data_IF_738910912061
#
_entry.id   IF_738910912061
#
_cell.length_a   1.000
_cell.length_b   1.000
_cell.length_c   1.000
_cell.angle_alpha   90.00
_cell.angle_beta   90.00
_cell.angle_gamma   90.00
#
_symmetry.space_group_name_H-M   'P 1'
#
loop_
_entity.id
_entity.type
_entity.pdbx_description
1 polymer ?
#
# COMPACT_ATOMS: atom_id res chain seq x y z
N UNK A 1 -9.42 41.27 -86.02
CA UNK A 1 -8.06 40.60 -86.21
C UNK A 1 -7.46 40.53 -84.06
N UNK A 2 -7.36 39.27 -83.87
CA UNK A 2 -7.08 38.88 -82.52
C UNK A 2 -7.31 39.79 -81.39
N UNK A 3 -7.68 39.26 -80.08
CA UNK A 3 -7.77 37.79 -80.02
C UNK A 3 -7.89 38.00 -77.91
N UNK A 4 -8.30 36.74 -77.52
CA UNK A 4 -8.45 36.10 -76.65
C UNK A 4 -7.33 36.77 -75.43
N UNK A 5 -8.56 36.85 -74.15
CA UNK A 5 -8.22 35.82 -72.78
C UNK A 5 -8.74 36.24 -71.68
N UNK A 6 -9.53 34.95 -71.40
CA UNK A 6 -10.15 34.75 -69.92
C UNK A 6 -9.68 34.74 -69.07
N UNK A 7 -10.33 35.26 -67.80
CA UNK A 7 -10.14 34.68 -66.47
C UNK A 7 -11.61 34.47 -65.53
N UNK A 8 -11.99 33.59 -65.39
CA UNK A 8 -13.06 32.92 -64.51
C UNK A 8 -12.62 32.91 -63.23
N UNK A 9 -13.06 33.91 -61.95
CA UNK A 9 -13.07 33.90 -60.88
C UNK A 9 -14.36 32.74 -60.27
N UNK A 10 -14.03 31.71 -59.90
CA UNK A 10 -15.20 30.95 -59.43
C UNK A 10 -14.97 31.35 -57.76
N UNK A 11 -16.27 31.81 -57.19
CA UNK A 11 -16.58 32.39 -56.11
C UNK A 11 -17.15 31.09 -55.44
N UNK A 12 -16.03 29.98 -54.49
CA UNK A 12 -17.19 29.17 -53.76
C UNK A 12 -17.98 29.81 -52.69
N UNK A 13 -19.06 29.54 -52.76
CA UNK A 13 -20.09 29.36 -51.79
C UNK A 13 -20.12 28.81 -50.44
N UNK A 14 -18.85 28.57 -49.56
CA UNK A 14 -19.14 28.08 -48.04
C UNK A 14 -20.33 28.07 -47.69
N UNK A 15 -21.46 26.54 -47.51
CA UNK A 15 -22.55 26.29 -47.10
C UNK A 15 -21.90 26.01 -45.39
N UNK A 16 -22.00 27.06 -44.36
CA UNK A 16 -21.50 26.33 -42.66
C UNK A 16 -22.53 25.19 -42.46
N UNK A 17 -22.16 24.61 -42.36
CA UNK A 17 -22.87 23.51 -41.35
C UNK A 17 -23.09 23.65 -40.13
N UNK A 18 -24.30 24.09 -39.28
CA UNK A 18 -24.37 24.46 -38.13
C UNK A 18 -24.41 22.52 -37.44
N UNK A 19 -23.25 21.77 -36.69
CA UNK A 19 -23.59 20.79 -36.16
C UNK A 19 -23.85 21.05 -34.99
N UNK A 20 -25.26 21.08 -34.49
CA UNK A 20 -25.54 21.12 -33.33
C UNK A 20 -25.17 19.90 -32.37
N UNK A 21 -23.94 19.72 -32.13
CA UNK A 21 -23.92 18.81 -31.27
C UNK A 21 -24.45 18.87 -29.87
N UNK A 22 -24.99 17.82 -30.17
CA UNK A 22 -25.55 17.53 -28.42
C UNK A 22 -24.76 17.01 -27.69
N UNK A 23 -24.15 17.73 -26.79
CA UNK A 23 -23.04 17.55 -25.38
C UNK A 23 -23.72 17.10 -24.50
N UNK A 24 -23.60 15.71 -24.49
CA UNK A 24 -24.16 14.82 -23.47
C UNK A 24 -23.60 15.14 -22.40
N UNK A 25 -23.57 15.65 -21.68
CA UNK A 25 -23.17 16.36 -20.31
C UNK A 25 -23.56 14.80 -19.55
N UNK A 26 -22.62 14.01 -19.16
CA UNK A 26 -22.77 12.85 -18.47
C UNK A 26 -22.15 13.43 -16.86
N UNK A 27 -23.23 13.22 -16.11
CA UNK A 27 -22.85 13.39 -14.99
C UNK A 27 -21.85 13.06 -14.71
N UNK A 28 -20.46 13.58 -13.91
CA UNK A 28 -19.79 12.93 -12.98
C UNK A 28 -20.53 12.76 -11.60
N UNK A 29 -20.52 11.59 -11.50
CA UNK A 29 -21.62 11.06 -10.38
C UNK A 29 -20.78 11.70 -9.09
N UNK A 30 -21.35 12.79 -7.74
CA UNK A 30 -20.84 13.46 -7.24
C UNK A 30 -19.56 12.36 -6.24
N UNK A 31 -18.34 12.20 -6.22
CA UNK A 31 -17.16 11.76 -5.40
C UNK A 31 -17.70 12.14 -3.98
N UNK A 32 -18.44 11.46 -2.71
CA UNK A 32 -18.69 11.59 -2.07
C UNK A 32 -17.12 11.05 -0.96
N UNK A 33 -16.41 11.73 0.00
CA UNK A 33 -15.19 11.06 0.54
C UNK A 33 -16.33 10.18 1.81
N UNK A 34 -15.24 9.05 1.76
CA UNK A 34 -15.60 7.68 2.81
C UNK A 34 -14.60 8.17 3.98
N UNK A 35 -15.20 7.78 5.26
CA UNK A 35 -14.58 8.11 6.59
C UNK A 35 -14.71 7.33 7.38
N UNK A 36 -13.13 6.69 7.53
CA UNK A 36 -13.49 5.09 8.67
C UNK A 36 -12.37 5.81 9.43
N UNK A 37 -13.14 5.07 10.97
CA UNK A 37 -12.00 5.45 12.18
C UNK A 37 -11.62 4.02 12.28
N UNK A 38 -10.45 4.06 12.60
CA UNK A 38 -9.41 2.72 12.94
C UNK A 38 -9.58 2.46 14.37
N UNK A 39 -9.66 1.04 14.63
CA UNK A 39 -10.02 0.48 15.74
C UNK A 39 -9.02 -0.38 16.51
N UNK A 40 -8.62 -0.71 17.52
CA UNK A 40 -7.80 -1.22 18.14
C UNK A 40 -7.48 -2.84 17.53
N UNK A 41 -6.54 -2.97 17.04
CA UNK A 41 -5.70 -4.49 16.39
C UNK A 41 -5.29 -5.23 17.55
N UNK A 42 -6.42 -6.28 17.54
CA UNK A 42 -6.00 -6.72 19.29
C UNK A 42 -5.16 -8.29 18.77
N UNK A 43 -4.65 -8.83 17.71
CA UNK A 43 -3.85 -10.14 17.63
C UNK A 43 -2.63 -10.06 19.13
N UNK A 44 -1.96 -8.79 19.07
CA UNK A 44 -1.48 -9.28 20.69
C UNK A 44 -0.71 -8.13 21.09
N UNK A 45 -1.47 -7.38 21.89
CA UNK A 45 -0.88 -5.73 22.70
C UNK A 45 0.37 -6.26 23.52
N UNK A 46 1.18 -7.31 23.55
CA UNK A 46 2.53 -7.71 24.25
C UNK A 46 3.71 -7.40 23.49
N UNK A 47 3.14 -6.70 22.27
CA UNK A 47 4.08 -6.52 21.16
C UNK A 47 4.38 -5.02 20.57
N UNK A 48 3.67 -4.16 21.27
CA UNK A 48 4.06 -2.92 21.36
C UNK A 48 5.24 -2.27 21.76
N UNK A 49 5.54 -1.18 21.21
CA UNK A 49 6.87 -1.02 20.92
C UNK A 49 6.64 0.26 21.96
N UNK A 50 7.89 0.86 22.39
CA UNK A 50 7.95 1.90 23.92
C UNK A 50 9.17 2.62 23.28
N UNK A 51 9.87 2.83 22.40
CA UNK A 51 11.38 3.62 22.18
C UNK A 51 10.73 5.03 21.09
N UNK A 52 10.59 6.20 21.21
CA UNK A 52 10.36 7.05 20.22
C UNK A 52 11.10 7.40 18.92
N UNK A 53 10.78 7.88 18.11
CA UNK A 53 12.02 7.87 16.86
C UNK A 53 13.12 8.79 17.01
N UNK A 54 13.54 9.02 18.56
CA UNK A 54 14.78 9.71 18.90
C UNK A 54 15.54 8.63 19.81
N UNK A 55 14.91 7.30 19.67
CA UNK A 55 15.32 5.92 21.19
C UNK A 55 15.46 6.96 22.37
N UNK A 56 14.40 7.47 22.91
CA UNK A 56 13.84 8.08 24.32
C UNK A 56 12.66 7.22 24.64
N UNK A 57 13.20 6.28 25.53
CA UNK A 57 12.16 5.62 26.10
C UNK A 57 11.03 6.43 27.08
N UNK A 58 9.85 5.66 26.16
CA UNK A 58 8.53 5.95 27.20
C UNK A 58 8.71 5.45 28.81
N UNK A 59 7.78 6.86 29.61
CA UNK A 59 7.98 6.06 31.48
C UNK A 59 6.94 5.13 31.27
N UNK A 60 7.61 4.34 32.31
CA UNK A 60 6.44 2.85 33.00
C UNK A 60 4.83 3.43 33.06
N UNK A 61 4.90 4.79 33.75
CA UNK A 61 3.44 4.99 34.02
C UNK A 61 3.03 5.46 32.63
N UNK A 62 3.49 5.61 31.86
CA UNK A 62 2.76 5.71 30.03
C UNK A 62 2.85 4.42 29.59
N UNK A 63 3.25 3.40 29.56
CA UNK A 63 3.16 2.33 28.95
C UNK A 63 2.32 1.28 30.13
N UNK A 64 2.60 1.54 30.75
CA UNK A 64 1.25 0.63 31.67
C UNK A 64 -0.08 1.42 31.72
N UNK A 65 -0.47 2.74 30.93
CA UNK A 65 -1.68 3.18 30.83
C UNK A 65 -2.13 3.34 29.61
N UNK A 66 -1.04 3.56 28.71
CA UNK A 66 -1.58 3.89 27.34
C UNK A 66 -2.21 2.89 26.48
N UNK A 67 -3.71 3.26 26.20
CA UNK A 67 -4.07 2.26 25.46
C UNK A 67 -4.45 2.86 23.51
N UNK A 68 -4.41 2.29 22.89
CA UNK A 68 -4.92 2.82 21.48
C UNK A 68 -6.21 3.07 20.98
N UNK A 69 -7.48 2.62 22.10
CA UNK A 69 -8.74 3.03 22.14
C UNK A 69 -8.79 4.48 22.73
N UNK A 70 -8.09 5.25 23.46
CA UNK A 70 -8.12 6.27 23.64
C UNK A 70 -7.77 7.37 22.42
N UNK A 71 -7.13 6.51 21.37
CA UNK A 71 -6.52 7.24 20.36
C UNK A 71 -7.51 7.15 19.46
N UNK A 72 -7.76 8.65 18.63
CA UNK A 72 -8.64 8.77 17.32
C UNK A 72 -7.94 8.85 15.72
N UNK A 73 -7.69 7.66 15.25
CA UNK A 73 -7.54 7.86 13.84
C UNK A 73 -8.42 7.89 12.94
N UNK A 74 -8.48 8.68 12.12
CA UNK A 74 -9.53 8.95 10.97
C UNK A 74 -8.90 9.41 9.62
N UNK A 75 -9.53 7.99 8.80
CA UNK A 75 -8.89 8.18 7.36
C UNK A 75 -10.18 8.63 6.26
N UNK A 76 -9.67 9.71 5.67
CA UNK A 76 -10.81 9.90 4.69
C UNK A 76 -10.14 9.56 3.44
N UNK A 77 -11.24 9.12 2.91
CA UNK A 77 -10.37 8.72 0.98
C UNK A 77 -11.46 8.31 0.05
N UNK A 78 -11.60 8.75 -1.37
CA UNK A 78 -12.74 8.64 -2.40
C UNK A 78 -12.62 7.09 -2.69
N UNK A 79 -14.02 6.51 -2.55
CA UNK A 79 -13.94 5.08 -2.80
C UNK A 79 -13.97 4.81 -4.34
N UNK A 80 -14.33 6.09 -5.70
CA UNK A 80 -14.31 5.85 -6.54
C UNK A 80 -13.60 5.94 -7.78
N UNK A 81 -13.38 4.90 -8.97
CA UNK A 81 -12.89 5.13 -10.04
C UNK A 81 -11.71 6.13 -10.01
N UNK A 82 -10.14 5.80 -9.55
CA UNK A 82 -9.10 6.54 -9.81
C UNK A 82 -8.33 5.90 -9.83
N UNK A 83 -6.56 6.04 -10.66
CA UNK A 83 -5.26 5.21 -10.67
C UNK A 83 -4.81 4.75 -9.60
N UNK A 84 -4.96 5.46 -8.53
CA UNK A 84 -4.56 4.58 -7.22
C UNK A 84 -5.77 5.26 -6.20
N UNK A 85 -5.92 4.75 -4.91
CA UNK A 85 -6.09 4.93 -3.40
C UNK A 85 -5.55 6.02 -2.75
N UNK A 86 -6.51 7.51 -2.80
CA UNK A 86 -5.72 8.48 -2.19
C UNK A 86 -6.01 8.97 -1.01
N UNK A 87 -5.92 9.23 0.18
CA UNK A 87 -6.41 10.21 0.86
C UNK A 87 -5.83 10.89 2.37
N UNK A 88 -6.55 11.38 3.51
CA UNK A 88 -6.06 11.79 4.75
C UNK A 88 -6.46 10.85 5.42
N UNK A 89 -5.21 10.98 6.52
CA UNK A 89 -4.75 10.72 7.43
C UNK A 89 -4.96 11.68 8.82
N UNK A 90 -6.12 11.45 9.61
CA UNK A 90 -5.93 12.95 10.63
C UNK A 90 -5.98 11.83 12.11
N UNK A 91 -4.83 11.89 12.85
CA UNK A 91 -4.64 10.92 14.33
C UNK A 91 -4.42 11.73 15.17
N UNK A 92 -5.14 11.59 16.18
CA UNK A 92 -5.08 12.42 17.60
C UNK A 92 -4.90 10.67 18.71
N UNK A 93 -3.89 11.02 19.68
CA UNK A 93 -3.69 10.31 20.68
C UNK A 93 -3.19 8.79 20.44
N UNK A 94 -2.20 8.89 19.45
CA UNK A 94 -1.00 8.19 19.38
C UNK A 94 0.08 8.44 20.45
N UNK A 95 1.30 7.43 20.39
CA UNK A 95 2.59 7.85 20.88
C UNK A 95 3.01 8.85 20.31
N UNK A 96 3.80 9.50 21.16
CA UNK A 96 4.38 10.67 20.70
C UNK A 96 5.78 10.86 20.15
N UNK A 97 5.72 11.63 18.94
CA UNK A 97 7.11 11.35 18.17
C UNK A 97 7.61 10.37 18.15
N UNK A 98 6.74 9.55 17.37
CA UNK A 98 6.66 8.04 17.48
C UNK A 98 6.36 7.60 15.98
N UNK A 99 7.00 6.64 14.73
CA UNK A 99 7.12 6.77 13.68
C UNK A 99 5.53 5.41 13.64
N UNK A 100 4.89 5.57 12.48
CA UNK A 100 3.78 4.78 11.90
C UNK A 100 3.90 4.10 10.86
N UNK A 101 3.94 2.95 10.35
CA UNK A 101 3.75 2.71 8.77
C UNK A 101 2.11 2.35 8.34
N UNK A 102 1.83 2.57 7.18
CA UNK A 102 0.79 2.54 6.79
C UNK A 102 0.91 1.29 5.64
N UNK A 103 -0.16 0.51 5.74
CA UNK A 103 0.18 -0.79 5.03
C UNK A 103 -1.71 -1.51 4.58
N UNK A 104 -1.47 -2.19 3.24
CA UNK A 104 -2.68 -2.58 2.78
C UNK A 104 -2.29 -3.90 3.00
N UNK A 105 -3.37 -4.82 3.58
CA UNK A 105 -3.20 -6.34 3.46
C UNK A 105 -4.65 -7.13 3.54
N UNK A 106 -4.54 -8.27 2.36
CA UNK A 106 -5.43 -8.70 1.82
C UNK A 106 -6.28 -9.63 2.88
N UNK A 107 -7.49 -9.87 2.67
CA UNK A 107 -8.36 -10.59 3.55
C UNK A 107 -8.95 -12.35 2.62
N UNK A 108 -7.83 -12.93 2.69
CA UNK A 108 -8.14 -14.05 2.06
C UNK A 108 -8.93 -14.83 2.13
N UNK A 109 -10.06 -15.72 2.27
CA UNK A 109 -10.58 -16.83 2.95
C UNK A 109 -9.87 -17.72 3.29
N UNK A 110 -10.00 -18.34 4.23
CA UNK A 110 -9.21 -19.78 4.83
C UNK A 110 -9.33 -20.91 3.31
N UNK A 111 -8.28 -21.54 3.64
CA UNK A 111 -8.01 -22.45 2.41
C UNK A 111 -9.35 -23.76 2.64
N UNK A 112 -9.26 -24.13 1.66
CA UNK A 112 -10.33 -25.27 1.31
C UNK A 112 -12.27 -25.10 1.26
N UNK A 113 -12.48 -23.41 1.60
CA UNK A 113 -14.09 -22.72 1.61
C UNK A 113 -14.02 -22.17 0.21
N UNK A 114 -14.61 -23.27 -0.91
CA UNK A 114 -15.19 -22.81 -1.50
C UNK A 114 -15.99 -21.11 -2.08
N UNK A 115 -15.77 -20.52 -2.53
CA UNK A 115 -16.22 -18.88 -3.00
C UNK A 115 -16.39 -18.02 -1.57
N UNK A 116 -14.99 -17.97 -1.31
CA UNK A 116 -14.83 -16.43 -0.57
C UNK A 116 -15.10 -15.23 -1.79
N UNK A 117 -15.81 -14.01 -1.23
CA UNK A 117 -15.74 -13.07 -2.15
C UNK A 117 -14.43 -12.97 -2.86
N UNK A 118 -14.34 -13.07 -4.45
CA UNK A 118 -13.52 -13.10 -5.14
C UNK A 118 -12.64 -12.02 -5.47
N UNK A 119 -13.25 -10.42 -4.94
CA UNK A 119 -12.38 -9.22 -4.40
C UNK A 119 -11.51 -9.84 -3.45
N UNK A 120 -11.59 -10.10 -2.26
CA UNK A 120 -10.87 -10.45 -1.50
C UNK A 120 -9.83 -11.00 -1.35
N UNK A 121 -9.97 -12.27 -2.31
CA UNK A 121 -8.51 -13.61 -2.90
C UNK A 121 -7.96 -12.47 -3.68
N UNK A 122 -8.92 -11.90 -4.60
CA UNK A 122 -8.06 -11.56 -5.79
C UNK A 122 -7.03 -10.23 -4.97
N UNK A 123 -7.50 -9.63 -4.31
CA UNK A 123 -6.89 -8.21 -3.73
C UNK A 123 -5.73 -8.40 -2.81
N UNK A 124 -5.77 -9.55 -2.06
CA UNK A 124 -4.89 -10.56 -1.39
C UNK A 124 -3.32 -11.00 -2.24
N UNK A 125 -3.54 -10.93 -3.37
CA UNK A 125 -2.77 -11.56 -4.42
C UNK A 125 -2.38 -10.83 -4.78
N UNK A 126 -3.21 -9.65 -5.53
CA UNK A 126 -2.69 -8.63 -5.62
C UNK A 126 -1.69 -7.33 -4.67
N UNK A 127 -2.17 -7.35 -3.87
CA UNK A 127 -1.25 -6.75 -2.19
C UNK A 127 0.44 -7.80 -2.29
N UNK A 128 0.08 -9.02 -2.31
CA UNK A 128 1.41 -10.10 -1.93
C UNK A 128 1.80 -9.65 -2.96
N UNK A 129 1.66 -10.05 -4.40
CA UNK A 129 2.66 -10.10 -5.42
C UNK A 129 3.43 -8.89 -5.40
N UNK A 130 3.20 -7.57 -4.91
CA UNK A 130 3.84 -6.23 -5.31
C UNK A 130 4.81 -5.83 -3.76
N UNK A 131 3.92 -6.92 -2.58
CA UNK A 131 4.53 -6.60 -1.94
C UNK A 131 5.27 -8.18 -1.07
N UNK A 132 4.74 -7.87 0.14
CA UNK A 132 4.98 -9.22 0.71
C UNK A 132 3.93 -10.24 1.00
N UNK A 133 4.23 -11.49 2.06
CA UNK A 133 3.20 -12.79 2.48
C UNK A 133 3.63 -12.69 3.86
N UNK A 134 2.76 -12.75 4.34
CA UNK A 134 2.59 -13.37 5.71
C UNK A 134 1.44 -14.70 6.29
N UNK A 135 2.42 -15.74 6.78
CA UNK A 135 1.75 -16.97 7.26
C UNK A 135 1.16 -16.58 8.09
N UNK A 136 -0.22 -17.21 8.40
CA UNK A 136 -0.64 -16.80 10.34
C UNK A 136 -0.37 -18.20 10.80
N UNK A 137 -0.01 -18.93 10.36
CA UNK A 137 0.09 -20.51 10.98
C UNK A 137 1.59 -20.61 11.32
N UNK A 138 2.55 -20.13 10.30
CA UNK A 138 3.99 -19.76 10.61
C UNK A 138 4.58 -18.48 11.70
N UNK A 139 3.44 -17.76 11.92
CA UNK A 139 3.69 -16.17 12.29
C UNK A 139 5.06 -15.88 11.52
N UNK A 140 5.43 -16.03 10.19
CA UNK A 140 6.90 -15.56 9.20
C UNK A 140 6.34 -15.10 8.43
N UNK A 141 6.79 -14.17 7.94
CA UNK A 141 6.99 -13.71 6.38
C UNK A 141 7.69 -13.72 6.03
N UNK A 142 7.27 -13.92 4.19
CA UNK A 142 7.73 -14.86 3.36
C UNK A 142 7.89 -13.72 2.16
N UNK A 143 8.93 -14.36 1.35
CA UNK A 143 8.75 -12.83 0.13
C UNK A 143 9.30 -13.62 -1.14
N UNK A 144 8.73 -13.83 -2.35
CA UNK A 144 8.49 -14.57 -3.91
C UNK A 144 9.68 -14.11 -4.24
N UNK A 145 10.55 -14.46 -4.33
CA UNK A 145 12.10 -13.48 -5.02
C UNK A 145 11.94 -14.42 -6.35
N UNK A 146 11.24 -15.53 -6.57
CA UNK A 146 11.66 -16.25 -7.57
C UNK A 146 10.36 -16.68 -8.83
N UNK A 147 9.76 -16.74 -8.52
CA UNK A 147 8.22 -17.42 -9.31
C UNK A 147 7.42 -15.91 -9.97
N UNK A 148 7.11 -14.95 -9.58
CA UNK A 148 6.70 -13.97 -10.45
C UNK A 148 7.08 -13.49 -12.15
N UNK A 149 8.74 -14.04 -12.30
CA UNK A 149 9.53 -13.78 -13.63
C UNK A 149 9.49 -14.70 -14.27
N UNK A 150 8.96 -16.19 -13.84
CA UNK A 150 9.26 -17.64 -14.31
C UNK A 150 8.12 -17.54 -14.62
N UNK A 151 8.12 -17.29 -15.97
CA UNK A 151 6.70 -17.60 -16.66
C UNK A 151 6.38 -19.45 -16.46
N UNK A 152 5.31 -20.02 -16.39
CA UNK A 152 5.28 -21.65 -16.06
C UNK A 152 5.57 -21.70 -17.68
N UNK A 153 6.69 -22.17 -18.15
CA UNK A 153 7.20 -23.65 -18.88
C UNK A 153 6.20 -24.42 -18.22
N UNK A 154 5.04 -24.10 -19.13
CA UNK A 154 4.09 -25.37 -19.27
C UNK A 154 4.82 -26.28 -20.16
N UNK A 155 5.40 -27.77 -19.58
CA UNK A 155 6.17 -28.73 -19.93
C UNK A 155 4.85 -29.17 -20.99
N UNK A 156 4.36 -28.29 -21.88
CA UNK A 156 3.12 -29.32 -22.83
C UNK A 156 4.13 -30.45 -23.32
N UNK A 157 2.77 -31.49 -22.52
CA UNK A 157 3.17 -32.94 -23.06
C UNK A 157 1.75 -33.06 -23.39
N UNK A 158 1.27 -32.50 -24.31
CA UNK A 158 0.21 -33.26 -25.35
C UNK A 158 0.82 -32.57 -27.43
N UNK A 159 0.11 -33.39 -27.70
CA UNK A 159 1.11 -33.22 -29.40
C UNK A 159 0.47 -32.32 -30.00
N UNK A 160 1.17 -31.63 -30.71
CA UNK A 160 0.98 -30.70 -32.34
C UNK A 160 -0.36 -30.99 -32.61
N UNK A 161 -1.04 -29.75 -33.05
CA UNK A 161 -1.82 -29.42 -34.35
C UNK A 161 -1.95 -27.53 -34.26
N UNK A 162 -1.32 -27.23 -35.46
CA UNK A 162 -1.95 -25.85 -36.00
C UNK A 162 -1.60 -24.24 -35.60
N UNK A 163 -0.49 -24.04 -36.19
CA UNK A 163 -0.05 -22.82 -36.68
C UNK A 163 -1.51 -21.84 -36.50
N UNK A 164 -1.10 -20.20 -35.90
CA UNK A 164 -1.22 -18.87 -36.91
C UNK A 164 -1.83 -17.71 -35.82
N UNK A 165 -0.88 -17.27 -35.52
CA UNK A 165 -2.15 -15.72 -34.97
C UNK A 165 -0.82 -14.51 -34.40
N UNK A 166 -0.26 -13.79 -34.90
CA UNK A 166 0.69 -12.86 -34.17
C UNK A 166 -0.82 -11.38 -33.35
N UNK A 167 -0.44 -11.91 -32.44
CA UNK A 167 -1.45 -10.94 -31.25
C UNK A 167 -0.66 -10.23 -30.26
N UNK A 168 -0.72 -9.23 -30.25
CA UNK A 168 -0.03 -8.41 -29.10
C UNK A 168 -0.39 -9.13 -27.38
N UNK A 169 0.48 -9.33 -27.09
CA UNK A 169 0.55 -10.68 -25.51
C UNK A 169 0.40 -8.81 -24.68
N UNK A 170 -0.70 -8.47 -24.28
CA UNK A 170 -0.07 -7.66 -22.77
C UNK A 170 -0.33 -8.72 -21.67
N UNK A 171 0.66 -9.11 -21.08
CA UNK A 171 1.32 -9.82 -20.22
C UNK A 171 -0.04 -10.38 -19.39
N UNK A 172 -0.65 -9.56 -19.24
CA UNK A 172 -1.86 -9.81 -17.95
C UNK A 172 -3.71 -10.17 -18.39
N UNK A 173 -3.82 -10.21 -20.08
CA UNK A 173 -4.73 -10.63 -20.28
C UNK A 173 -5.21 -11.95 -20.76
N UNK A 174 -4.55 -12.74 -20.07
CA UNK A 174 -4.37 -14.48 -20.29
C UNK A 174 -4.68 -14.90 -18.92
N UNK A 175 -4.93 -14.63 -17.63
CA UNK A 175 -5.57 -15.19 -16.75
C UNK A 175 -7.24 -15.09 -16.65
N UNK A 176 -7.48 -15.72 -17.64
CA UNK A 176 -9.07 -15.91 -18.05
C UNK A 176 -9.32 -17.48 -16.84
N UNK A 177 -9.97 -16.83 -15.74
CA UNK A 177 -11.36 -17.59 -14.99
C UNK A 177 -10.61 -19.32 -14.86
N UNK A 178 -9.43 -19.38 -13.79
CA UNK A 178 -8.86 -20.51 -12.83
C UNK A 178 -8.89 -20.01 -11.71
N UNK A 179 -10.18 -20.12 -10.86
CA UNK A 179 -10.22 -20.51 -9.66
C UNK A 179 -9.68 -20.09 -8.46
N UNK A 180 -9.29 -18.53 -8.37
CA UNK A 180 -8.86 -17.90 -7.05
C UNK A 180 -9.67 -18.70 -5.83
N UNK A 181 -8.80 -19.69 -5.51
CA UNK A 181 -8.33 -19.79 -4.21
C UNK A 181 -7.04 -19.11 -3.46
N UNK A 182 -6.69 -19.63 -2.25
CA UNK A 182 -5.32 -18.72 -2.17
C UNK A 182 -4.36 -20.19 -2.50
N UNK A 183 -4.31 -19.84 -3.35
CA UNK A 183 -3.32 -21.71 -4.34
C UNK A 183 -2.54 -20.41 -4.91
N UNK A 184 -2.46 -19.04 -5.53
CA UNK A 184 -1.95 -18.09 -6.21
C UNK A 184 -0.53 -18.38 -5.21
N UNK A 185 -0.62 -17.92 -4.04
CA UNK A 185 0.60 -18.28 -3.05
C UNK A 185 0.82 -19.77 -3.01
N UNK A 186 -0.13 -20.46 -3.38
CA UNK A 186 0.68 -22.21 -3.44
C UNK A 186 2.08 -22.36 -4.59
N UNK A 187 1.60 -21.62 -5.51
CA UNK A 187 2.84 -21.31 -6.86
C UNK A 187 4.15 -20.52 -6.42
N UNK A 188 3.90 -20.00 -5.48
CA UNK A 188 5.03 -18.63 -5.06
C UNK A 188 6.11 -19.26 -4.04
N UNK A 189 5.77 -20.70 -3.27
CA UNK A 189 6.40 -21.25 -2.62
C UNK A 189 6.65 -22.53 -1.95
N UNK A 190 5.78 -23.37 -3.19
CA UNK A 190 5.64 -24.61 -3.24
C UNK A 190 4.60 -25.52 -1.95
N UNK A 191 5.28 -26.74 -1.74
CA UNK A 191 4.43 -27.89 -0.43
C UNK A 191 4.69 -27.16 0.73
N UNK A 192 5.61 -26.01 1.16
CA UNK A 192 5.88 -25.57 2.20
C UNK A 192 4.82 -25.22 3.33
N UNK A 193 3.97 -24.35 2.50
CA UNK A 193 3.07 -23.59 3.43
C UNK A 193 1.55 -24.33 2.92
N UNK A 194 1.54 -25.61 2.35
CA UNK A 194 0.27 -26.32 1.69
C UNK A 194 -0.65 -26.17 3.02
N UNK A 195 -2.06 -25.50 2.88
CA UNK A 195 -3.25 -25.65 3.99
C UNK A 195 -2.62 -24.28 4.45
N UNK A 196 -2.01 -24.01 4.52
CA UNK A 196 -1.59 -22.42 5.28
C UNK A 196 -2.12 -21.22 4.33
N UNK A 197 -2.88 -20.19 5.97
CA UNK A 197 -3.36 -18.74 5.49
C UNK A 197 -2.55 -18.20 5.16
N UNK A 198 -2.06 -17.32 3.57
CA UNK A 198 -1.36 -16.20 3.30
C UNK A 198 -2.27 -14.90 3.19
N UNK A 199 -1.39 -14.06 3.95
CA UNK A 199 -1.76 -12.92 3.82
C UNK A 199 -0.90 -12.00 2.72
N UNK A 200 -0.97 -11.45 1.81
CA UNK A 200 -0.22 -10.23 1.18
C UNK A 200 -0.40 -9.11 1.86
N UNK A 201 0.16 -8.57 1.98
CA UNK A 201 0.31 -7.13 2.78
C UNK A 201 1.52 -6.24 1.22
N UNK A 202 1.21 -4.81 1.75
CA UNK A 202 2.10 -4.00 1.49
C UNK A 202 2.46 -2.34 1.99
N UNK A 203 3.82 -2.20 2.37
CA UNK A 203 3.70 -1.10 3.01
C UNK A 203 4.07 -0.06 2.37
N UNK A 204 2.93 1.12 1.95
CA UNK A 204 3.05 2.05 0.98
C UNK A 204 3.39 3.45 1.45
N UNK A 205 3.16 3.52 2.54
CA UNK A 205 3.91 5.06 3.24
C UNK A 205 3.96 4.88 4.79
N UNK A 206 4.43 6.22 5.27
CA UNK A 206 4.65 6.41 6.58
C UNK A 206 4.54 7.71 6.97
N UNK A 207 4.30 7.74 8.71
CA UNK A 207 4.17 8.87 8.97
C UNK A 207 5.09 9.26 10.22
N UNK A 208 4.73 10.02 10.71
CA UNK A 208 5.50 10.53 12.42
C UNK A 208 4.11 11.92 13.34
N UNK A 209 3.92 11.47 13.86
CA UNK A 209 3.38 12.02 15.44
C UNK A 209 4.10 13.28 15.90
N UNK A 210 3.58 14.30 16.29
CA UNK A 210 4.46 15.36 17.20
C UNK A 210 3.99 14.93 18.18
N UNK A 211 4.87 15.76 19.26
CA UNK A 211 5.14 15.82 20.88
C UNK A 211 4.14 15.29 21.68
N UNK A 212 2.79 15.95 20.97
CA UNK A 212 1.33 15.08 21.46
C UNK A 212 0.82 13.95 20.82
N UNK A 213 1.24 12.96 20.04
CA UNK A 213 0.38 12.34 19.76
C UNK A 213 0.06 12.50 18.42
N UNK A 214 -0.39 13.71 17.77
CA UNK A 214 -1.22 14.10 16.88
C UNK A 214 -0.28 13.59 15.21
N UNK A 215 -0.68 13.82 14.68
CA UNK A 215 -0.86 13.69 13.12
C UNK A 215 -1.96 14.45 12.30
N UNK A 216 -1.44 14.96 10.60
CA UNK A 216 -2.33 15.05 9.56
C UNK A 216 -1.27 14.33 8.60
N UNK A 217 -1.79 13.61 7.81
CA UNK A 217 -0.64 13.17 6.75
C UNK A 217 -1.50 12.81 5.57
N UNK A 218 -1.44 13.19 4.34
CA UNK A 218 -1.99 12.76 2.84
C UNK A 218 -0.58 11.71 2.76
N UNK A 219 -1.77 10.86 2.00
CA UNK A 219 -0.99 9.73 1.36
C UNK A 219 -1.91 8.95 0.32
N UNK A 220 -0.97 8.28 -0.38
CA UNK A 220 -0.76 8.00 -1.90
C UNK A 220 -0.56 6.10 -1.58
N UNK A 221 -1.16 5.52 -2.12
CA UNK A 221 -0.76 3.77 -2.56
C UNK A 221 0.00 3.84 -4.02
N UNK A 222 0.87 4.14 -3.99
CA UNK A 222 2.10 4.65 -5.28
C UNK A 222 3.76 3.71 -4.85
N UNK A 223 3.99 3.47 -3.68
CA UNK A 223 4.76 2.98 -3.62
C UNK A 223 4.94 1.43 -2.49
N UNK A 224 6.14 0.85 -2.78
CA UNK A 224 5.92 -0.92 -2.18
C UNK A 224 7.44 -0.66 -1.31
N UNK A 225 7.05 -0.74 0.07
CA UNK A 225 7.79 -0.56 1.33
C UNK A 225 8.20 -1.87 2.04
N UNK A 226 9.51 -2.21 2.08
CA UNK A 226 9.81 -3.27 3.28
C UNK A 226 9.98 -3.03 4.64
N UNK A 227 10.36 -1.89 4.97
CA UNK A 227 10.64 -1.61 6.22
C UNK A 227 11.04 -0.49 6.48
N UNK A 228 11.02 0.78 8.00
CA UNK A 228 11.71 1.93 8.00
C UNK A 228 13.15 2.06 8.71
N UNK A 229 14.02 2.45 8.49
CA UNK A 229 15.48 3.14 9.03
C UNK A 229 15.29 4.68 9.55
N UNK A 230 15.69 4.30 10.60
CA UNK A 230 16.93 5.92 10.53
C UNK A 230 18.15 5.70 9.80
N UNK A 231 18.71 7.11 9.30
CA UNK A 231 19.96 6.71 8.63
C UNK A 231 21.01 6.97 9.44
N UNK A 232 20.74 7.30 10.97
CA UNK A 232 21.63 6.98 12.13
C UNK A 232 22.09 5.21 12.06
N UNK A 233 20.86 3.95 11.69
CA UNK A 233 21.24 2.90 12.14
C UNK A 233 21.73 2.30 10.25
N UNK A 234 21.47 3.05 9.69
CA UNK A 234 21.88 2.97 8.06
C UNK A 234 22.02 3.75 6.87
N UNK A 235 22.48 3.99 5.69
CA UNK A 235 22.37 5.17 4.95
C UNK A 235 21.23 4.11 3.91
N UNK A 236 20.41 4.84 3.21
CA UNK A 236 19.23 4.32 2.42
C UNK A 236 19.98 4.60 1.00
N UNK A 237 19.75 3.27 0.54
CA UNK A 237 19.93 3.14 -0.90
C UNK A 237 19.73 3.71 -2.06
N UNK A 238 20.33 3.53 -2.97
CA UNK A 238 19.26 4.40 -4.32
C UNK A 238 18.30 3.82 -4.78
N UNK A 239 17.73 2.86 -4.40
CA UNK A 239 16.33 2.43 -4.41
C UNK A 239 15.08 2.81 -3.71
N UNK A 240 15.86 3.21 -2.55
CA UNK A 240 14.76 3.88 -1.27
C UNK A 240 14.37 5.06 -1.35
N UNK A 241 12.58 4.76 -0.66
CA UNK A 241 11.97 6.05 -0.44
C UNK A 241 12.98 7.48 -0.09
N UNK A 242 12.47 8.21 -0.07
CA UNK A 242 12.57 9.76 -0.09
C UNK A 242 13.19 9.84 1.90
N UNK A 243 14.28 10.16 2.03
CA UNK A 243 15.05 10.41 3.75
C UNK A 243 13.69 11.49 4.04
N UNK A 244 12.66 11.52 5.13
CA UNK A 244 11.94 12.72 5.61
C UNK A 244 12.62 12.81 6.82
N UNK A 245 13.27 13.78 7.52
CA UNK A 245 13.59 14.62 8.64
C UNK A 245 12.46 15.65 9.62
N UNK A 246 12.47 14.39 10.41
CA UNK A 246 11.83 15.11 11.88
C UNK A 246 12.29 15.92 12.86
N UNK A 247 12.23 16.60 13.65
CA UNK A 247 12.78 17.57 14.76
C UNK A 247 11.70 16.93 15.97
N UNK A 248 12.44 16.03 16.88
CA UNK A 248 11.88 15.62 18.02
C UNK A 248 12.23 16.12 19.31
N UNK A 249 11.29 16.63 19.88
CA UNK A 249 11.59 16.92 21.65
C UNK A 249 11.03 15.81 22.72
N UNK A 250 11.74 15.58 23.35
CA UNK A 250 10.98 14.63 24.94
C UNK A 250 11.04 15.61 25.83
N UNK A 251 9.98 16.21 26.67
CA UNK A 251 9.83 16.69 27.59
C UNK A 251 9.69 15.70 28.85
N UNK A 252 10.47 16.07 29.82
CA UNK A 252 10.28 14.57 30.88
C UNK A 252 8.98 15.48 31.71
N UNK A 253 7.93 14.55 31.56
CA UNK A 253 6.82 14.61 31.95
C UNK A 253 5.75 13.50 31.80
N UNK A 254 4.32 13.73 31.15
CA UNK A 254 3.30 12.64 31.26
C UNK A 254 3.77 11.40 30.73
N UNK A 255 4.71 11.14 29.05
CA UNK A 255 4.98 10.43 28.52
C UNK A 255 6.57 10.30 28.69
N UNK A 256 7.48 11.04 29.31
CA UNK A 256 8.96 10.71 29.31
C UNK A 256 9.05 10.91 30.50
N UNK A 257 10.07 10.01 31.31
CA UNK A 257 10.89 9.83 32.52
C UNK A 257 11.40 11.40 32.18
N UNK A 258 12.55 11.28 31.51
CA UNK A 258 13.43 12.04 31.19
C UNK A 258 13.50 12.85 30.07
N UNK A 259 13.90 14.44 29.95
CA UNK A 259 13.56 14.85 28.60
C UNK A 259 15.09 15.05 28.13
N UNK A 260 14.83 15.04 26.62
CA UNK A 260 15.91 15.15 25.76
C UNK A 260 16.26 16.04 25.47
N UNK A 261 17.37 16.47 24.81
CA UNK A 261 17.69 17.86 23.87
C UNK A 261 17.20 17.73 22.49
N UNK A 262 16.31 18.65 21.73
CA UNK A 262 15.77 18.44 20.87
C UNK A 262 16.56 18.32 19.55
N UNK A 263 16.69 17.48 18.78
CA UNK A 263 17.45 16.54 17.76
C UNK A 263 16.45 16.53 16.25
N UNK A 264 17.25 16.33 15.59
CA UNK A 264 16.45 15.85 14.20
C UNK A 264 16.85 14.28 13.99
N UNK A 265 15.94 13.46 13.47
CA UNK A 265 15.91 12.35 13.02
C UNK A 265 15.31 12.23 11.88
N UNK A 266 16.72 11.49 10.81
CA UNK A 266 16.08 11.37 9.84
C UNK A 266 15.71 9.81 9.24
N UNK A 267 14.53 9.64 8.82
CA UNK A 267 13.76 8.32 8.21
C UNK A 267 13.59 8.26 7.17
N UNK A 268 13.72 7.14 6.23
CA UNK A 268 13.68 6.32 5.07
C UNK A 268 12.81 5.51 5.15
N UNK A 269 11.90 4.86 4.38
CA UNK A 269 11.37 3.06 3.77
C UNK A 269 12.42 2.53 3.03
N UNK A 270 12.82 1.80 3.11
CA UNK A 270 13.63 0.56 2.68
C UNK A 270 12.75 0.34 1.56
N UNK A 271 13.21 0.00 0.06
CA UNK A 271 12.90 -0.67 -0.51
C UNK A 271 13.43 -2.19 -0.62
N UNK A 272 12.43 -2.87 -0.80
CA UNK A 272 13.31 -4.65 -1.11
C UNK A 272 13.51 -4.71 -2.80
N UNK A 273 14.61 -5.44 -2.83
CA UNK A 273 14.83 -5.14 -4.65
C UNK A 273 14.06 -5.98 -5.30
N UNK A 274 14.01 -5.88 -6.43
CA UNK A 274 12.81 -6.21 -7.27
C UNK A 274 11.45 -5.44 -7.54
N UNK A 275 11.09 -4.91 -6.36
CA UNK A 275 9.74 -4.16 -6.17
C UNK A 275 9.95 -2.64 -7.02
N UNK A 276 8.91 -2.59 -7.62
CA UNK A 276 8.45 -0.75 -8.09
C UNK A 276 9.47 0.07 -7.50
N UNK A 277 9.66 0.90 -8.01
CA UNK A 277 10.92 2.55 -7.53
C UNK A 277 9.71 3.36 -6.91
N UNK A 278 9.71 3.97 -5.63
CA UNK A 278 9.22 4.94 -4.86
C UNK A 278 8.51 5.86 -6.01
N UNK A 279 6.90 5.81 -5.66
CA UNK A 279 5.80 6.29 -6.79
C UNK A 279 5.78 5.95 -8.16
N UNK A 280 6.56 4.21 -8.44
CA UNK A 280 5.94 3.94 -9.78
C UNK A 280 5.23 3.01 -9.46
N UNK A 281 4.84 2.37 -8.54
CA UNK A 281 3.61 1.19 -8.00
C UNK A 281 2.53 2.07 -8.65
N UNK A 282 2.09 0.87 -9.37
CA UNK A 282 0.35 1.05 -10.11
C UNK A 282 -0.58 -0.63 -9.43
N UNK A 283 -1.46 -0.51 -8.72
CA UNK A 283 -2.38 -1.48 -8.96
C UNK A 283 -2.80 -1.83 -10.00
N UNK A 284 -3.00 -2.69 -10.13
CA UNK A 284 -3.97 -3.44 -11.57
C UNK A 284 -5.06 -2.83 -11.00
N UNK A 285 -5.94 -2.30 -12.23
CA UNK A 285 -7.30 -2.44 -12.07
C UNK A 285 -8.70 -3.52 -11.15
N UNK A 286 -9.08 -3.13 -10.79
CA UNK A 286 -10.25 -4.09 -9.91
C UNK A 286 -10.44 -3.36 -8.71
N UNK A 287 -11.26 -3.98 -7.95
CA UNK A 287 -12.27 -4.36 -6.50
C UNK A 287 -11.07 -4.63 -5.48
N UNK A 288 -10.62 -3.72 -4.77
CA UNK A 288 -9.92 -3.88 -3.64
C UNK A 288 -11.02 -4.13 -2.41
N UNK A 289 -10.57 -5.03 -1.77
CA UNK A 289 -11.08 -5.34 -0.57
C UNK A 289 -10.36 -5.94 0.96
N UNK A 290 -9.54 -5.27 1.43
CA UNK A 290 -8.55 -5.32 2.49
C UNK A 290 -8.89 -4.66 3.48
N UNK A 291 -7.65 -4.55 4.45
CA UNK A 291 -7.50 -4.18 5.45
C UNK A 291 -6.20 -2.71 5.49
N UNK A 292 -7.05 -1.68 5.78
CA UNK A 292 -6.26 -0.31 6.65
C UNK A 292 -5.51 -1.27 7.91
N UNK A 293 -4.08 -0.65 7.82
CA UNK A 293 -3.06 -1.03 9.17
C UNK A 293 -2.18 0.02 9.09
N UNK A 294 -2.44 -0.08 10.48
CA UNK A 294 -1.56 1.50 11.30
C UNK A 294 -0.49 0.44 12.00
N UNK A 295 0.38 0.44 11.67
CA UNK A 295 1.76 -0.11 12.19
C UNK A 295 2.72 -0.15 13.20
N UNK A 296 3.00 -0.25 14.30
CA UNK A 296 4.45 0.69 15.17
C UNK A 296 5.44 0.01 14.55
N UNK A 297 6.81 1.31 14.18
CA UNK A 297 8.23 0.76 13.61
C UNK A 297 8.95 1.40 15.06
N UNK A 298 9.73 0.82 16.07
CA UNK A 298 11.04 1.62 16.64
C UNK A 298 12.11 0.85 16.25
N UNK A 299 11.95 0.76 14.80
CA UNK A 299 12.99 0.43 13.98
C UNK A 299 13.89 -0.56 14.57
N UNK A 300 15.01 -1.13 13.65
CA UNK A 300 15.95 -2.45 14.26
C UNK A 300 16.41 -2.22 15.44
N UNK A 301 16.24 -1.79 16.42
CA UNK A 301 16.42 -1.51 17.83
C UNK A 301 16.69 -2.84 17.98
N UNK A 302 17.87 -4.04 17.55
CA UNK A 302 18.45 -4.92 17.95
C UNK A 302 19.68 -4.64 18.84
N UNK A 303 19.39 -3.84 19.97
CA UNK A 303 20.46 -3.81 20.70
C UNK A 303 20.55 -4.67 21.88
N UNK A 304 21.62 -5.64 21.85
CA UNK A 304 21.87 -6.30 23.17
C UNK A 304 21.67 -5.71 24.50
N UNK A 305 21.45 -6.01 25.62
CA UNK A 305 21.17 -5.96 26.83
C UNK A 305 19.25 -5.18 27.57
N UNK A 306 19.28 -4.59 28.33
CA UNK A 306 17.64 -4.34 29.03
C UNK A 306 16.77 -3.65 28.46
N UNK A 307 17.54 -3.24 27.12
CA UNK A 307 16.65 -1.97 25.89
C UNK A 307 15.86 -3.13 24.58
N UNK A 308 15.71 -4.37 24.90
CA UNK A 308 15.78 -5.27 24.11
C UNK A 308 13.69 -5.27 23.86
N UNK A 309 13.72 -5.19 25.40
CA UNK A 309 11.95 -4.94 25.65
C UNK A 309 10.91 -3.99 25.28
N UNK A 310 12.02 -2.68 24.60
CA UNK A 310 11.21 -1.20 24.46
C UNK A 310 11.41 -1.08 23.12
N UNK A 311 12.12 -1.58 22.57
CA UNK A 311 12.69 -1.79 20.70
C UNK A 311 11.33 -3.04 20.63
N UNK A 312 12.29 -3.20 19.53
CA UNK A 312 12.24 -4.47 18.12
C UNK A 312 11.44 -4.30 16.94
N UNK A 313 10.72 -5.46 16.13
CA UNK A 313 10.42 -5.82 14.89
C UNK A 313 9.01 -4.62 14.87
N UNK A 314 8.05 -5.04 13.93
CA UNK A 314 6.78 -3.92 13.56
C UNK A 314 5.43 -4.00 15.07
N UNK A 315 5.21 -3.98 14.74
CA UNK A 315 3.78 -4.36 15.92
C UNK A 315 2.27 -3.50 15.33
N UNK A 316 1.39 -4.15 14.93
CA UNK A 316 0.18 -3.74 14.61
C UNK A 316 -0.70 -3.13 15.57
N UNK A 317 -1.05 -2.01 15.25
CA UNK A 317 -1.64 -0.71 16.59
C UNK A 317 -3.25 -0.95 16.01
N UNK A 318 -3.17 -0.18 15.29
CA UNK A 318 -4.42 0.15 14.43
C UNK A 318 -5.16 -0.40 13.45
N UNK A 319 -6.38 -0.87 12.88
CA UNK A 319 -7.03 -1.18 11.79
C UNK A 319 -8.14 -0.51 11.40
N UNK A 320 -8.20 -0.63 10.12
CA UNK A 320 -9.60 -0.46 9.28
C UNK A 320 -9.71 -1.97 8.81
N UNK A 321 -10.91 -2.73 9.23
CA UNK A 321 -11.07 -3.92 8.79
C UNK A 321 -11.73 -4.53 7.45
N UNK A 322 -12.49 -3.12 6.90
CA UNK A 322 -13.76 -2.90 5.91
C UNK A 322 -12.91 -1.85 4.60
N UNK A 323 -11.70 -1.88 4.49
CA UNK A 323 -11.69 -0.88 3.42
C UNK A 323 -12.00 -1.26 2.13
N UNK A 324 -12.53 -0.55 1.42
CA UNK A 324 -13.11 -0.71 -0.13
C UNK A 324 -12.66 0.31 -0.87
N UNK A 325 -11.98 -0.26 -2.52
CA UNK A 325 -12.03 0.72 -3.06
C UNK A 325 -11.69 -0.04 -4.72
N UNK A 326 -12.05 1.13 -5.58
CA UNK A 326 -11.90 0.41 -7.38
C UNK A 326 -10.52 1.03 -7.81
N UNK A 327 -9.80 0.78 -8.29
CA UNK A 327 -8.73 1.02 -9.51
C UNK A 327 -9.43 0.73 -10.52
N UNK A 328 -9.73 1.49 -11.47
CA UNK A 328 -9.71 1.95 -12.87
C UNK A 328 -8.62 1.91 -13.72
N UNK A 329 -8.60 1.85 -15.10
CA UNK A 329 -7.61 2.02 -16.36
C UNK A 329 -7.56 3.24 -15.96
N UNK A 330 -6.70 3.92 -16.47
CA UNK A 330 -6.40 5.63 -16.76
C UNK A 330 -7.80 5.18 -18.20
N UNK A 331 -8.31 6.74 -18.26
CA UNK A 331 -9.42 6.55 -19.79
C UNK A 331 -7.96 6.61 -21.16
N UNK A 332 -8.32 6.19 -22.02
CA UNK A 332 -6.70 6.29 -23.14
C UNK A 332 -7.60 7.90 -24.30
#
# INVERSE_FOLDING_TARGET
MAGRMEGRWLRLVSLGACLIGWAVAGSAAEQKPVRHVLAPYHRDQTCFRWLDIADNPYSEAFRRRFRYREGQVVVTYTTTEGDTLRGTLVARGLKPNFAYQLKLEGRPSPPGIADAPKPANWANEQLGSVGRWWCLEDASNTWVSSYARSTPSYQDSTPSYGRGGTSSMDPFDGYGDTGYSNRGSYYAYGSYHEGHTLLGYLIFDFFVTDANGNARHEFTVDSSYHVLWKTSQSPPGFDDGPTRTFSVRGERGPFYERAISPTRVAIYPEQEYGRPEPGQLRLPPGKYRCRLLLTEESFHASGWGSKQNLGGHWAHALSDENLEFTIVSPAD
#
